data_IF_234633795172
#
_entry.id   IF_234633795172
#
_cell.length_a   1.000
_cell.length_b   1.000
_cell.length_c   1.000
_cell.angle_alpha   90.00
_cell.angle_beta   90.00
_cell.angle_gamma   90.00
#
_symmetry.space_group_name_H-M   'P 1'
#
loop_
_entity.id
_entity.type
_entity.pdbx_description
1 polymer ?
#
# COMPACT_ATOMS: atom_id res chain seq x y z
N UNK A 1 -37.30 -6.87 8.20
CA UNK A 1 -35.45 -6.52 7.26
C UNK A 1 -35.14 -5.03 8.80
N UNK A 2 -33.86 -6.21 8.95
CA UNK A 2 -33.13 -5.60 9.77
C UNK A 2 -32.60 -4.12 9.13
N UNK A 3 -32.34 -2.73 9.40
CA UNK A 3 -32.03 -2.14 8.61
C UNK A 3 -30.29 -2.27 9.39
N UNK A 4 -29.66 -2.32 8.26
CA UNK A 4 -28.21 -1.84 8.42
C UNK A 4 -27.52 -0.81 8.95
N UNK A 5 -27.23 -0.79 10.03
CA UNK A 5 -26.37 0.56 10.66
C UNK A 5 -25.13 0.41 10.19
N UNK A 6 -25.11 1.35 9.24
CA UNK A 6 -23.38 1.60 8.72
C UNK A 6 -22.25 1.02 9.73
N UNK A 7 -22.28 1.48 10.63
CA UNK A 7 -20.98 1.49 11.15
C UNK A 7 -20.93 -0.18 12.31
N UNK A 8 -21.39 -1.01 12.58
CA UNK A 8 -21.42 -2.76 12.93
C UNK A 8 -20.70 -3.30 11.80
N UNK A 9 -21.85 -3.06 10.86
CA UNK A 9 -20.90 -3.76 9.70
C UNK A 9 -19.21 -3.85 8.95
N UNK A 10 -19.20 -2.49 8.88
CA UNK A 10 -17.93 -2.14 8.63
C UNK A 10 -17.12 -2.71 10.00
N UNK A 11 -17.49 -2.77 11.26
CA UNK A 11 -16.60 -3.34 12.30
C UNK A 11 -16.60 -4.64 12.44
N UNK A 12 -17.57 -5.65 11.78
CA UNK A 12 -17.79 -6.90 11.48
C UNK A 12 -16.44 -7.30 10.62
N UNK A 13 -16.65 -6.72 9.74
CA UNK A 13 -16.11 -6.67 8.26
C UNK A 13 -14.81 -7.02 8.47
N UNK A 14 -14.44 -5.40 9.08
CA UNK A 14 -12.86 -5.63 9.12
C UNK A 14 -11.97 -6.68 10.26
N UNK A 15 -12.88 -7.00 11.17
CA UNK A 15 -11.96 -8.13 12.24
C UNK A 15 -12.26 -9.45 11.52
N UNK A 16 -13.20 -9.20 11.02
CA UNK A 16 -13.32 -10.80 10.10
C UNK A 16 -12.08 -10.91 9.20
N UNK A 17 -11.82 -9.91 8.12
CA UNK A 17 -11.10 -9.90 6.97
C UNK A 17 -9.71 -9.67 7.92
N UNK A 18 -9.53 -9.38 9.31
CA UNK A 18 -8.02 -9.16 9.99
C UNK A 18 -7.39 -10.87 10.21
N UNK A 19 -8.56 -11.59 10.63
CA UNK A 19 -8.62 -12.81 11.44
C UNK A 19 -8.57 -13.87 10.14
N UNK A 20 -9.12 -13.25 8.90
CA UNK A 20 -8.53 -14.72 7.76
C UNK A 20 -7.26 -14.18 7.57
N UNK A 21 -6.94 -13.05 7.57
CA UNK A 21 -5.80 -12.68 6.27
C UNK A 21 -4.43 -13.28 7.84
N UNK A 22 -4.93 -13.06 8.70
CA UNK A 22 -3.84 -13.86 10.18
C UNK A 22 -4.12 -15.39 9.83
N UNK A 23 -4.82 -15.85 9.40
CA UNK A 23 -4.40 -17.25 9.55
C UNK A 23 -4.34 -17.76 8.25
N UNK A 24 -4.28 -16.91 6.94
CA UNK A 24 -3.66 -17.09 5.56
C UNK A 24 -2.04 -16.75 5.08
N UNK A 25 -1.91 -15.64 6.43
CA UNK A 25 -0.37 -15.19 5.97
C UNK A 25 -0.19 -15.03 7.70
N UNK A 26 0.22 -15.94 8.20
CA UNK A 26 -0.01 -16.02 9.91
C UNK A 26 1.62 -15.20 9.68
N UNK A 27 2.72 -14.76 8.55
CA UNK A 27 3.88 -14.25 8.75
C UNK A 27 3.36 -12.39 8.54
N UNK A 28 2.25 -12.05 8.15
CA UNK A 28 2.01 -10.52 8.25
C UNK A 28 1.10 -10.18 9.41
N UNK A 29 1.18 -9.17 9.62
CA UNK A 29 0.77 -8.46 10.91
C UNK A 29 0.52 -7.06 10.28
N UNK A 30 -0.76 -6.67 10.46
CA UNK A 30 -1.83 -5.80 10.12
C UNK A 30 -2.00 -5.18 11.45
N UNK A 31 -2.23 -3.52 11.36
CA UNK A 31 -3.02 -2.61 12.39
C UNK A 31 -4.03 -2.70 11.50
N UNK A 32 -4.98 -1.62 12.45
CA UNK A 32 -6.69 -1.55 12.29
C UNK A 32 -5.98 -0.93 10.62
N UNK A 33 -7.13 -0.36 9.44
CA UNK A 33 -6.41 0.27 8.56
C UNK A 33 -6.85 1.86 8.91
N UNK A 34 -6.82 2.62 7.63
CA UNK A 34 -6.62 3.73 7.53
C UNK A 34 -8.41 4.21 7.37
N UNK A 35 -8.55 5.22 7.76
CA UNK A 35 -9.80 5.88 7.71
C UNK A 35 -9.59 7.58 7.00
N UNK A 36 -11.06 7.58 6.31
CA UNK A 36 -11.16 8.84 6.28
C UNK A 36 -10.71 10.52 6.71
N UNK A 37 -10.92 10.81 8.25
CA UNK A 37 -10.48 10.98 9.14
C UNK A 37 -8.80 11.26 9.22
N UNK A 38 -8.28 10.04 9.15
CA UNK A 38 -6.49 10.00 8.76
C UNK A 38 -6.17 10.96 7.88
N UNK A 39 -7.01 11.72 6.53
CA UNK A 39 -6.82 12.83 5.84
C UNK A 39 -6.94 13.96 5.94
N UNK A 40 -7.60 14.46 7.47
CA UNK A 40 -8.07 15.91 7.21
C UNK A 40 -7.06 16.78 7.02
N UNK A 41 -6.37 16.73 7.89
CA UNK A 41 -5.02 17.64 7.87
C UNK A 41 -4.28 17.94 6.47
N UNK A 42 -4.54 17.00 5.48
CA UNK A 42 -3.79 17.42 4.21
C UNK A 42 -1.72 16.71 4.34
N UNK A 43 -1.54 15.84 5.66
CA UNK A 43 -0.91 15.07 6.02
C UNK A 43 -1.16 13.79 6.91
N UNK A 44 -0.14 12.91 6.73
CA UNK A 44 0.29 11.96 7.88
C UNK A 44 1.39 11.66 8.05
N UNK A 45 1.82 11.56 9.50
CA UNK A 45 2.96 11.26 9.55
C UNK A 45 3.81 10.21 9.02
N UNK A 46 5.37 10.09 7.98
CA UNK A 46 5.32 9.34 8.43
C UNK A 46 5.33 9.12 6.26
N UNK A 47 4.58 9.78 5.85
CA UNK A 47 3.86 9.49 4.67
C UNK A 47 4.40 10.79 3.87
N UNK A 48 4.72 10.06 2.64
CA UNK A 48 5.30 10.89 1.55
C UNK A 48 4.22 11.85 0.97
N UNK A 49 4.15 12.43 -0.16
CA UNK A 49 3.23 13.49 -0.78
C UNK A 49 2.70 12.40 -1.49
N UNK A 50 3.19 10.94 -2.43
CA UNK A 50 2.73 10.44 -3.37
C UNK A 50 2.14 9.27 -2.39
N UNK A 51 2.54 8.95 -1.21
CA UNK A 51 1.80 7.52 -0.33
C UNK A 51 0.64 8.23 0.27
N UNK A 52 0.27 9.70 0.60
CA UNK A 52 -0.74 10.35 0.92
C UNK A 52 -1.65 10.33 -0.03
N UNK A 53 -1.43 10.72 -1.17
CA UNK A 53 -2.21 10.88 -1.85
C UNK A 53 -3.05 9.76 -2.82
N UNK A 54 -2.11 8.69 -2.80
CA UNK A 54 -2.17 7.23 -2.65
C UNK A 54 -3.42 7.07 -2.09
N UNK A 55 -3.25 6.87 -0.77
CA UNK A 55 -3.68 5.99 0.59
C UNK A 55 -5.75 7.00 0.57
N UNK A 56 -5.46 8.15 0.20
CA UNK A 56 -6.09 9.18 0.61
C UNK A 56 -7.33 8.72 -0.77
N UNK A 57 -6.92 8.19 -1.98
CA UNK A 57 -8.22 8.35 -2.93
C UNK A 57 -8.62 6.48 -2.81
N UNK A 58 -7.65 5.58 -2.46
CA UNK A 58 -8.30 4.25 -1.84
C UNK A 58 -9.47 4.63 -0.88
N UNK A 59 -8.89 4.82 0.37
CA UNK A 59 -10.04 5.18 1.77
C UNK A 59 -11.10 5.86 1.26
N UNK A 60 -11.55 6.58 0.17
CA UNK A 60 -12.87 7.05 -0.17
C UNK A 60 -12.98 5.67 -0.82
N UNK A 61 -12.92 4.73 -0.90
CA UNK A 61 -13.67 3.58 -1.61
C UNK A 61 -13.98 2.66 -0.60
N UNK A 62 -15.04 2.55 -0.08
CA UNK A 62 -15.72 1.75 0.49
C UNK A 62 -15.27 0.13 0.54
N UNK A 63 -15.27 -0.40 -0.66
CA UNK A 63 -15.06 -1.75 -0.72
C UNK A 63 -12.99 -2.17 -0.41
N UNK A 64 -12.29 -1.14 -0.04
CA UNK A 64 -11.40 -1.06 -0.48
C UNK A 64 -10.72 -1.20 1.33
N UNK A 65 -10.06 -1.91 2.22
CA UNK A 65 -9.39 -1.71 3.13
C UNK A 65 -7.59 -1.15 2.52
N UNK A 66 -7.36 0.04 3.89
CA UNK A 66 -6.19 0.21 3.32
C UNK A 66 -5.37 0.28 4.19
N UNK A 67 -4.65 -0.55 4.44
CA UNK A 67 -3.82 -1.15 6.03
C UNK A 67 -1.87 -0.53 5.20
N UNK A 68 -1.67 0.48 6.49
CA UNK A 68 -0.62 1.10 6.30
C UNK A 68 0.89 -0.19 7.26
N UNK A 69 1.80 0.18 6.34
CA UNK A 69 2.83 -0.35 6.66
C UNK A 69 2.46 -1.93 7.40
N UNK A 70 2.22 -2.93 6.51
CA UNK A 70 2.08 -4.62 7.24
C UNK A 70 3.61 -4.57 7.27
N UNK A 71 3.39 -5.47 8.27
CA UNK A 71 4.93 -6.09 9.18
C UNK A 71 5.40 -7.57 8.69
N UNK A 72 6.36 -8.05 7.78
CA UNK A 72 5.94 -9.60 7.59
C UNK A 72 7.60 -10.00 8.00
N UNK A 73 7.25 -11.23 8.74
CA UNK A 73 8.26 -11.99 9.68
C UNK A 73 9.61 -12.40 8.36
N UNK A 74 10.19 -12.30 8.89
CA UNK A 74 11.59 -12.60 7.77
C UNK A 74 12.05 -11.61 6.91
N UNK A 75 11.32 -10.04 6.87
CA UNK A 75 11.45 -9.06 6.02
C UNK A 75 12.31 -7.88 6.53
N UNK A 76 13.22 -7.73 5.73
CA UNK A 76 13.52 -6.47 6.59
C UNK A 76 12.97 -5.05 6.22
N UNK A 77 12.90 -5.03 4.69
CA UNK A 77 12.18 -4.02 4.15
C UNK A 77 10.27 -3.93 4.83
N UNK A 78 9.85 -3.02 5.12
CA UNK A 78 7.91 -3.09 5.35
C UNK A 78 7.57 -2.49 3.86
N UNK A 79 6.55 -3.04 3.31
CA UNK A 79 5.96 -2.47 2.33
C UNK A 79 5.00 -1.13 2.67
N UNK A 80 4.93 -0.62 2.14
CA UNK A 80 4.04 0.73 2.04
C UNK A 80 2.38 0.88 2.38
N UNK A 81 1.99 -0.39 1.61
CA UNK A 81 0.54 -0.58 2.28
C UNK A 81 0.28 -2.47 1.92
N UNK A 82 -0.50 -2.62 2.20
CA UNK A 82 -1.67 -4.02 1.85
C UNK A 82 -2.67 -3.19 2.03
N UNK A 83 -3.49 -3.85 0.76
CA UNK A 83 -4.70 -3.43 0.15
C UNK A 83 -5.54 -4.91 0.01
N UNK A 84 -6.90 -4.51 1.34
CA UNK A 84 -8.21 -5.73 0.34
C UNK A 84 -8.60 -5.26 0.10
N UNK A 85 -9.36 -6.21 -0.87
CA UNK A 85 -10.95 -5.70 -1.85
C UNK A 85 -11.76 -6.51 -0.83
N UNK A 86 -12.80 -6.11 -0.22
CA UNK A 86 -13.86 -6.89 0.44
C UNK A 86 -15.01 -7.49 -1.03
N UNK A 87 -15.39 -6.84 -2.07
CA UNK A 87 -15.62 -7.73 -2.84
C UNK A 87 -15.02 -8.70 -3.62
N UNK A 88 -13.85 -8.70 -4.02
CA UNK A 88 -13.18 -9.97 -4.37
C UNK A 88 -12.72 -11.14 -2.86
N UNK A 89 -12.51 -10.72 -2.15
CA UNK A 89 -12.25 -10.99 -0.69
C UNK A 89 -10.81 -11.56 -1.22
N UNK A 90 -9.92 -10.47 -1.77
CA UNK A 90 -8.50 -10.27 -2.01
C UNK A 90 -7.73 -9.46 -1.88
N UNK A 91 -6.39 -9.63 -1.58
CA UNK A 91 -5.29 -8.30 -1.22
C UNK A 91 -4.03 -8.35 -1.95
N UNK A 92 -3.63 -7.38 -1.78
CA UNK A 92 -1.82 -7.48 -2.14
C UNK A 92 -1.09 -6.29 -1.36
N UNK A 93 -0.46 -6.37 -0.88
CA UNK A 93 0.78 -5.97 -0.88
C UNK A 93 1.29 -4.84 -1.54
N UNK A 94 1.39 -3.74 -1.15
CA UNK A 94 1.96 -2.55 -2.50
C UNK A 94 3.23 -1.56 -1.69
N UNK A 95 3.58 -1.65 -3.11
CA UNK A 95 5.08 -0.68 -2.65
C UNK A 95 5.11 0.26 -3.69
N UNK A 96 5.12 1.86 -3.23
CA UNK A 96 5.55 2.66 -4.35
C UNK A 96 6.96 2.87 -4.47
N UNK A 97 7.27 3.42 -5.52
CA UNK A 97 8.36 3.31 -6.17
C UNK A 97 8.45 5.07 -6.97
N UNK A 98 9.44 5.83 -6.30
CA UNK A 98 9.30 7.24 -7.14
C UNK A 98 10.16 6.84 -8.43
N UNK A 99 11.05 6.14 -8.65
CA UNK A 99 12.22 5.42 -9.94
C UNK A 99 10.88 5.25 -10.91
N UNK A 100 11.24 5.20 -12.24
CA UNK A 100 10.40 4.38 -13.18
C UNK A 100 11.11 3.05 -13.61
N UNK A 101 10.11 2.51 -14.18
CA UNK A 101 10.10 1.20 -14.45
C UNK A 101 11.70 0.60 -14.95
N UNK A 102 12.30 1.75 -15.29
CA UNK A 102 13.92 1.28 -15.77
C UNK A 102 14.63 1.84 -15.21
N UNK A 103 14.32 2.42 -14.09
CA UNK A 103 15.06 3.24 -12.96
C UNK A 103 15.97 4.12 -13.95
N UNK A 104 15.39 5.14 -14.97
CA UNK A 104 16.07 5.78 -15.58
C UNK A 104 15.00 7.62 -14.64
N UNK A 105 15.08 8.51 -15.35
CA UNK A 105 14.43 9.56 -14.81
C UNK A 105 14.28 10.06 -13.38
N UNK A 106 15.09 9.55 -12.54
CA UNK A 106 15.34 10.35 -11.15
C UNK A 106 15.85 10.97 -11.70
N UNK A 107 16.38 12.32 -11.50
CA UNK A 107 17.21 13.30 -11.62
C UNK A 107 17.05 14.53 -10.01
N UNK A 108 17.47 13.91 -9.37
CA UNK A 108 18.07 14.97 -7.82
C UNK A 108 19.49 15.12 -8.25
N UNK A 109 19.67 17.00 -8.73
CA UNK A 109 20.92 17.60 -8.81
C UNK A 109 21.66 17.61 -7.37
N UNK A 110 21.34 16.97 -6.22
CA UNK A 110 21.64 17.28 -5.34
C UNK A 110 22.65 16.22 -4.61
N UNK A 111 22.39 14.91 -5.37
CA UNK A 111 22.77 13.48 -5.44
C UNK A 111 23.95 13.30 -6.20
N UNK A 112 25.08 12.96 -5.93
CA UNK A 112 26.12 12.09 -6.76
C UNK A 112 25.62 11.26 -7.31
N UNK A 113 26.20 10.79 -8.37
CA UNK A 113 25.88 9.49 -9.07
C UNK A 113 25.77 8.26 -8.49
N UNK A 114 26.95 8.14 -7.59
CA UNK A 114 27.07 6.91 -7.26
C UNK A 114 26.36 7.10 -5.63
N UNK A 115 25.65 8.01 -5.22
CA UNK A 115 24.03 7.68 -4.28
C UNK A 115 23.41 7.42 -5.01
N UNK A 116 22.71 7.78 -6.14
CA UNK A 116 21.92 7.53 -7.11
C UNK A 116 21.91 6.20 -7.14
N UNK A 117 22.65 5.93 -7.71
CA UNK A 117 23.03 4.17 -8.02
C UNK A 117 23.08 3.22 -6.43
N UNK A 118 23.20 3.60 -5.90
CA UNK A 118 23.43 3.03 -4.13
C UNK A 118 21.69 3.04 -3.99
N UNK A 119 21.48 3.99 -3.93
CA UNK A 119 19.57 4.12 -3.47
C UNK A 119 18.93 3.10 -4.84
N UNK A 120 18.73 3.08 -5.79
CA UNK A 120 18.08 2.20 -7.17
C UNK A 120 18.93 0.99 -6.64
N UNK A 121 19.79 0.44 -6.41
CA UNK A 121 20.06 -0.91 -5.98
C UNK A 121 19.63 -1.66 -4.39
N UNK A 122 19.55 -0.72 -3.72
CA UNK A 122 18.42 -0.42 -2.36
C UNK A 122 16.85 -1.18 -2.68
N UNK A 123 16.41 0.02 -3.54
CA UNK A 123 15.11 -0.36 -3.83
C UNK A 123 15.07 -1.47 -4.39
N UNK A 124 15.59 -1.96 -5.78
CA UNK A 124 15.94 -3.39 -6.16
C UNK A 124 15.65 -4.55 -5.32
N UNK A 125 16.31 -4.46 -4.29
CA UNK A 125 16.83 -5.21 -3.11
C UNK A 125 15.20 -5.62 -2.44
N UNK A 126 14.52 -4.29 -2.20
CA UNK A 126 13.68 -4.32 -0.98
C UNK A 126 12.57 -4.98 -1.87
N UNK A 127 12.46 -4.52 -3.65
CA UNK A 127 11.35 -5.47 -3.97
C UNK A 127 11.72 -6.88 -4.44
N UNK A 128 13.04 -7.23 -4.56
CA UNK A 128 12.94 -8.68 -4.45
C UNK A 128 12.62 -9.33 -3.02
N UNK A 129 12.43 -8.74 -1.68
CA UNK A 129 12.22 -9.34 -0.62
C UNK A 129 11.02 -9.14 -0.52
N UNK A 130 10.10 -8.63 -1.48
CA UNK A 130 8.33 -8.12 -1.11
C UNK A 130 7.98 -8.98 -2.00
N UNK A 131 8.86 -9.33 -3.12
CA UNK A 131 8.89 -10.31 -4.37
C UNK A 131 9.03 -11.94 -3.77
N UNK A 132 10.09 -12.11 -2.99
CA UNK A 132 10.14 -13.25 -2.00
C UNK A 132 9.00 -13.92 -1.36
N UNK A 133 8.57 -12.96 -0.57
CA UNK A 133 7.80 -13.53 1.50
C UNK A 133 6.45 -14.25 0.95
N UNK A 134 6.19 -14.24 -0.97
CA UNK A 134 5.27 -15.30 -0.61
C UNK A 134 3.43 -15.25 -0.59
N UNK A 135 3.18 -13.60 -0.48
CA UNK A 135 2.01 -12.54 -0.47
C UNK A 135 1.75 -12.25 -2.24
N UNK A 136 0.37 -12.07 -2.08
CA UNK A 136 0.24 -11.66 -4.01
C UNK A 136 0.76 -9.67 -3.55
N UNK A 137 1.15 -9.26 -4.98
CA UNK A 137 1.87 -7.84 -4.16
C UNK A 137 1.79 -7.19 -6.25
N UNK A 138 1.74 -5.84 -5.80
CA UNK A 138 2.21 -4.97 -7.29
C UNK A 138 2.94 -3.91 -6.79
N UNK A 139 3.85 -3.89 -7.15
CA UNK A 139 4.83 -2.46 -7.53
C UNK A 139 4.27 -1.59 -8.65
N UNK A 140 3.79 0.10 -7.74
CA UNK A 140 3.62 1.02 -8.56
C UNK A 140 4.81 2.01 -8.77
N UNK A 141 5.54 1.99 -10.22
CA UNK A 141 6.27 2.77 -10.27
C UNK A 141 5.97 4.37 -10.63
N UNK A 142 6.86 5.39 -10.58
CA UNK A 142 6.55 6.52 -10.54
C UNK A 142 5.91 7.22 -11.84
N UNK A 143 5.64 6.65 -12.99
CA UNK A 143 4.81 6.64 -14.26
C UNK A 143 3.57 6.56 -13.89
N UNK A 144 2.91 5.54 -12.95
CA UNK A 144 1.80 5.10 -12.60
C UNK A 144 1.27 6.11 -11.44
N UNK A 145 2.41 6.29 -10.44
CA UNK A 145 2.14 7.40 -9.43
C UNK A 145 1.34 8.58 -9.94
N UNK A 146 2.20 8.97 -10.88
CA UNK A 146 2.02 10.64 -11.67
C UNK A 146 0.82 10.70 -12.23
N UNK A 147 0.33 9.71 -12.76
CA UNK A 147 -0.99 9.26 -13.88
C UNK A 147 -1.80 9.20 -12.64
N UNK A 148 -2.09 9.01 -11.40
CA UNK A 148 -2.86 8.00 -10.46
C UNK A 148 -3.99 9.31 -10.15
N UNK A 149 -5.15 8.54 -11.71
CA UNK A 149 -6.62 8.98 -11.49
C UNK A 149 -7.84 7.94 -11.21
N UNK A 150 -8.76 8.30 -10.07
CA UNK A 150 -9.83 7.65 -9.56
C UNK A 150 -9.93 6.06 -10.47
N UNK A 151 -10.24 6.72 -11.81
CA UNK A 151 -10.12 4.75 -12.71
C UNK A 151 -9.03 4.38 -13.01
N UNK A 152 -7.58 4.97 -12.53
CA UNK A 152 -6.88 3.78 -12.85
C UNK A 152 -6.62 3.07 -11.62
N UNK A 153 -6.74 3.14 -10.27
CA UNK A 153 -6.54 2.45 -9.00
C UNK A 153 -7.50 1.63 -8.99
N UNK A 154 -8.80 1.89 -9.55
CA UNK A 154 -9.60 1.22 -9.02
C UNK A 154 -10.04 -0.57 -10.29
N UNK A 155 -8.80 -0.57 -11.08
CA UNK A 155 -8.62 -1.84 -11.74
C UNK A 155 -7.52 -2.36 -11.26
N UNK A 156 -6.74 -1.68 -10.23
CA UNK A 156 -5.56 -2.54 -9.51
C UNK A 156 -5.67 -3.64 -8.60
N UNK A 157 -7.11 -3.26 -7.69
CA UNK A 157 -7.49 -4.21 -6.61
C UNK A 157 -9.07 -4.17 -6.74
#
# INVERSE_FOLDING_TARGET
>A
MIENVPGIEENICVETVLSNLSQQYPQMYLNYPLVCNDFEYGYLEGMNSYEFKFASYLVSNSALLVFREPKIEGCFHIPDFYIFNTLSNSGRLVELTLYDSNYTGYRNSRRSYQEVKKSIKRKQEQIEEIKGCGIPYVILYRQQLENIRQRCIKNLF
#
